data_IF_551621202607
#
_entry.id   IF_551621202607
#
_cell.length_a   1.000
_cell.length_b   1.000
_cell.length_c   1.000
_cell.angle_alpha   90.00
_cell.angle_beta   90.00
_cell.angle_gamma   90.00
#
_symmetry.space_group_name_H-M   'P 1'
#
loop_
_entity.id
_entity.type
_entity.pdbx_description
1 polymer ?
#
# COMPACT_ATOMS: atom_id res chain seq x y z
N UNK A 1 -24.96 7.41 -7.09
CA UNK A 1 -24.26 8.60 -8.20
C UNK A 1 -23.24 7.34 -8.91
N UNK A 2 -22.61 7.80 -9.95
CA UNK A 2 -21.58 7.04 -10.13
C UNK A 2 -20.16 7.53 -9.77
N UNK A 3 -18.64 6.96 -9.94
CA UNK A 3 -17.27 8.06 -9.88
C UNK A 3 -17.07 8.17 -10.95
N UNK A 4 -18.19 9.15 -11.01
CA UNK A 4 -18.18 9.84 -12.87
C UNK A 4 -17.45 11.22 -12.09
N UNK A 5 -16.02 11.37 -12.22
CA UNK A 5 -15.58 12.14 -12.19
C UNK A 5 -13.82 12.17 -12.29
N UNK A 6 -13.40 10.80 -12.13
CA UNK A 6 -12.11 10.68 -12.54
C UNK A 6 -11.68 10.81 -14.06
N UNK A 7 -10.69 11.77 -14.10
CA UNK A 7 -10.06 12.29 -15.65
C UNK A 7 -8.70 11.64 -15.80
N UNK A 8 -9.41 10.31 -15.88
CA UNK A 8 -8.26 9.22 -16.54
C UNK A 8 -7.42 9.82 -17.71
N UNK A 9 -7.85 10.26 -18.53
CA UNK A 9 -6.70 11.24 -19.32
C UNK A 9 -5.21 11.99 -18.66
N UNK A 10 -5.94 12.57 -17.61
CA UNK A 10 -5.00 13.89 -16.72
C UNK A 10 -4.15 12.73 -16.10
N UNK A 11 -4.97 11.87 -15.04
CA UNK A 11 -4.08 10.44 -14.58
C UNK A 11 -3.06 9.59 -15.49
N UNK A 12 -3.29 9.59 -16.94
CA UNK A 12 -2.38 9.06 -17.39
C UNK A 12 -1.25 9.97 -17.76
N UNK A 13 -1.36 11.13 -18.17
CA UNK A 13 -0.12 11.88 -18.06
C UNK A 13 0.60 12.31 -17.06
N UNK A 14 -0.06 12.24 -16.13
CA UNK A 14 0.87 12.20 -14.64
C UNK A 14 1.79 10.77 -14.65
N UNK A 15 0.98 9.80 -14.78
CA UNK A 15 1.70 8.56 -14.48
C UNK A 15 2.90 8.87 -15.35
N UNK A 16 2.87 9.05 -17.02
CA UNK A 16 3.85 8.95 -17.89
C UNK A 16 5.11 9.64 -17.45
N UNK A 17 4.62 11.05 -16.32
CA UNK A 17 5.49 12.22 -16.54
C UNK A 17 6.77 11.34 -15.13
N UNK A 18 5.84 10.52 -14.32
CA UNK A 18 6.43 10.14 -13.32
C UNK A 18 7.53 8.94 -13.38
N UNK A 19 7.22 7.95 -14.49
CA UNK A 19 7.60 6.75 -15.13
C UNK A 19 8.89 7.23 -15.65
N UNK A 20 8.78 8.28 -16.14
CA UNK A 20 10.13 8.65 -17.08
C UNK A 20 11.14 9.75 -16.11
N UNK A 21 10.79 9.62 -15.00
CA UNK A 21 12.13 9.74 -13.85
C UNK A 21 12.68 8.68 -13.08
N UNK A 22 13.50 9.04 -12.32
CA UNK A 22 13.98 8.26 -11.78
C UNK A 22 13.34 8.25 -10.01
N UNK A 23 12.80 6.98 -9.73
CA UNK A 23 12.20 6.66 -8.56
C UNK A 23 13.13 7.39 -6.97
N UNK A 24 12.00 7.98 -6.69
CA UNK A 24 12.04 8.64 -4.94
C UNK A 24 12.99 7.47 -4.32
N UNK A 25 13.64 8.04 -3.74
CA UNK A 25 13.43 6.84 -2.17
C UNK A 25 12.67 5.98 -1.44
N UNK A 26 12.74 4.60 -1.74
CA UNK A 26 11.61 3.79 -0.95
C UNK A 26 10.90 4.49 0.13
N UNK A 27 11.26 5.34 1.23
CA UNK A 27 10.38 5.56 1.77
C UNK A 27 9.12 6.49 1.77
N UNK A 28 9.65 7.11 0.53
CA UNK A 28 8.42 8.04 -0.14
C UNK A 28 7.40 7.62 -1.30
N UNK A 29 7.74 6.01 -1.42
CA UNK A 29 7.01 5.65 -2.27
C UNK A 29 5.27 5.35 -1.82
N UNK A 30 4.54 5.57 -2.78
CA UNK A 30 2.74 5.88 -2.38
C UNK A 30 2.40 6.79 -1.34
N UNK A 31 3.36 7.80 -1.34
CA UNK A 31 3.76 8.79 -0.36
C UNK A 31 3.72 8.96 0.85
N UNK A 32 3.91 7.36 1.35
CA UNK A 32 4.12 7.21 2.69
C UNK A 32 4.91 7.97 3.45
N UNK A 33 6.15 8.09 2.91
CA UNK A 33 6.94 9.46 3.83
C UNK A 33 6.56 10.78 3.80
N UNK A 34 5.76 11.53 3.22
CA UNK A 34 5.22 12.34 3.37
C UNK A 34 3.57 12.34 4.11
N UNK A 35 3.12 11.34 4.27
CA UNK A 35 1.72 11.32 5.33
C UNK A 35 2.62 10.56 7.05
N UNK A 36 3.79 10.40 7.08
CA UNK A 36 4.41 10.27 8.24
C UNK A 36 5.05 11.58 8.93
N UNK A 37 5.41 12.43 8.11
CA UNK A 37 5.73 13.69 8.18
C UNK A 37 4.73 14.65 8.74
N UNK A 38 3.82 14.25 7.56
CA UNK A 38 2.13 15.14 8.24
C UNK A 38 1.51 14.52 9.12
N UNK A 39 1.37 13.45 9.70
CA UNK A 39 0.96 13.13 10.95
C UNK A 39 2.20 13.68 11.65
N UNK A 40 2.88 13.22 11.94
CA UNK A 40 3.83 14.11 12.65
C UNK A 40 4.43 15.32 13.04
N UNK A 41 3.81 15.91 12.21
CA UNK A 41 3.64 17.78 11.84
C UNK A 41 5.10 18.17 11.69
N UNK A 42 5.87 17.69 10.64
CA UNK A 42 7.37 17.96 10.48
C UNK A 42 7.28 18.54 8.82
N UNK A 43 8.13 19.10 8.44
CA UNK A 43 7.71 20.06 7.15
C UNK A 43 8.10 18.71 6.39
N UNK A 44 7.52 18.90 4.76
CA UNK A 44 7.60 17.64 3.70
C UNK A 44 9.24 17.87 3.43
N UNK A 45 9.90 18.94 3.64
CA UNK A 45 11.56 18.90 3.32
C UNK A 45 12.08 18.84 4.65
N UNK A 46 11.71 17.90 5.84
CA UNK A 46 12.15 17.18 6.75
C UNK A 46 13.38 16.50 6.19
N UNK A 47 14.66 15.78 6.20
CA UNK A 47 15.10 14.67 5.93
C UNK A 47 14.55 13.34 6.12
N UNK A 48 14.03 12.25 5.54
CA UNK A 48 13.83 10.88 5.20
C UNK A 48 14.93 10.48 6.15
N UNK A 49 15.41 9.96 7.08
CA UNK A 49 16.59 9.10 7.42
C UNK A 49 16.18 7.73 8.45
N UNK A 50 14.35 7.58 7.80
CA UNK A 50 13.89 5.92 8.32
C UNK A 50 13.69 5.44 7.13
N UNK A 51 13.93 4.02 7.46
CA UNK A 51 12.90 2.92 6.10
C UNK A 51 11.61 2.61 6.61
N UNK A 52 10.39 2.91 6.27
CA UNK A 52 9.04 2.33 6.30
C UNK A 52 9.09 0.92 5.56
N UNK A 53 7.86 0.37 6.15
CA UNK A 53 6.84 -0.73 5.81
C UNK A 53 6.08 0.14 4.26
N UNK A 54 6.15 -0.88 3.08
CA UNK A 54 5.78 -0.50 2.46
C UNK A 54 3.96 -0.95 2.35
N UNK A 55 3.56 -1.73 3.26
CA UNK A 55 1.86 -1.93 3.29
C UNK A 55 1.62 -2.79 4.56
N UNK A 56 0.66 -3.33 4.65
CA UNK A 56 0.02 -4.15 5.67
C UNK A 56 0.91 -5.55 5.14
N UNK A 57 1.23 -6.06 6.08
CA UNK A 57 1.92 -7.51 5.77
C UNK A 57 1.09 -8.60 6.43
N UNK A 58 0.63 -9.40 5.22
CA UNK A 58 -0.15 -10.32 5.13
C UNK A 58 0.86 -11.56 6.31
N UNK A 59 2.23 -11.52 5.81
CA UNK A 59 3.10 -12.62 6.41
C UNK A 59 4.08 -11.62 7.24
N UNK A 60 4.79 -12.54 8.65
CA UNK A 60 5.57 -11.84 9.02
C UNK A 60 7.06 -11.69 8.28
N UNK A 61 7.24 -11.82 7.20
CA UNK A 61 8.82 -12.47 6.95
C UNK A 61 9.45 -10.59 6.52
N UNK A 62 10.61 -9.98 7.11
CA UNK A 62 10.83 -9.51 6.11
C UNK A 62 11.23 -8.92 4.89
N UNK A 63 10.67 -8.42 4.50
CA UNK A 63 11.62 -8.32 3.09
C UNK A 63 13.08 -7.79 3.30
N UNK A 64 13.59 -8.03 2.31
CA UNK A 64 15.34 -8.31 2.62
C UNK A 64 15.90 -6.75 2.14
N UNK A 65 15.16 -5.82 1.16
CA UNK A 65 15.55 -4.20 1.69
C UNK A 65 15.03 -3.31 3.16
N UNK A 66 14.02 -4.44 4.04
CA UNK A 66 13.97 -3.68 5.15
C UNK A 66 15.30 -4.19 5.98
N UNK A 67 16.27 -5.85 6.33
CA UNK A 67 16.87 -6.29 7.19
C UNK A 67 18.43 -5.62 6.52
N UNK A 68 18.56 -5.17 5.08
CA UNK A 68 19.23 -4.63 4.56
C UNK A 68 19.66 -2.97 4.30
N UNK A 69 18.39 -2.55 4.77
CA UNK A 69 18.19 -1.02 4.74
C UNK A 69 19.55 -0.33 5.33
N UNK A 70 20.46 0.89 5.17
CA UNK A 70 21.72 1.27 5.79
C UNK A 70 21.04 2.64 6.61
N UNK A 71 19.55 2.87 6.08
CA UNK A 71 18.92 4.06 7.45
C UNK A 71 19.12 3.23 8.59
N UNK A 72 19.36 4.15 9.60
CA UNK A 72 19.19 4.39 10.84
C UNK A 72 18.47 3.67 12.07
N UNK A 73 16.84 3.81 11.25
CA UNK A 73 15.84 4.15 11.79
C UNK A 73 14.62 3.26 10.99
N UNK A 74 13.66 2.15 11.65
CA UNK A 74 13.20 1.52 11.36
C UNK A 74 11.47 1.52 11.57
N UNK A 75 11.05 1.92 10.33
CA UNK A 75 9.47 2.42 11.03
C UNK A 75 8.33 0.79 10.91
N UNK A 76 8.35 -0.04 11.01
CA UNK A 76 7.42 -1.38 10.52
C UNK A 76 6.10 -1.67 11.52
N UNK A 77 5.69 -2.80 11.11
CA UNK A 77 4.72 -4.13 12.38
C UNK A 77 5.54 -4.51 13.18
N UNK A 78 4.92 -4.78 14.14
CA UNK A 78 5.59 -5.42 15.49
C UNK A 78 6.40 -6.67 15.09
N UNK A 79 5.66 -7.46 14.62
CA UNK A 79 5.56 -8.78 13.99
C UNK A 79 7.37 -8.64 13.31
N UNK A 80 7.73 -7.46 12.79
CA UNK A 80 9.50 -7.19 12.33
C UNK A 80 9.90 -6.83 13.27
N UNK A 81 9.46 -5.56 14.36
CA UNK A 81 10.31 -5.25 15.16
C UNK A 81 10.66 -6.82 15.86
N UNK A 82 10.05 -7.78 16.71
CA UNK A 82 10.55 -8.49 16.81
C UNK A 82 12.06 -9.69 15.84
N UNK A 83 11.82 -9.54 14.60
CA UNK A 83 12.82 -10.31 13.85
C UNK A 83 13.63 -9.55 13.54
N UNK A 84 13.71 -8.39 13.78
CA UNK A 84 14.80 -6.98 13.43
C UNK A 84 15.64 -6.25 14.78
N UNK A 85 15.14 -6.62 16.21
CA UNK A 85 15.26 -6.50 16.97
C UNK A 85 16.76 -7.31 17.70
N UNK A 86 18.25 -5.89 17.83
CA UNK A 86 18.88 -6.79 17.73
C UNK A 86 20.14 -6.66 16.70
N UNK A 87 20.01 -5.80 15.58
CA UNK A 87 20.73 -5.51 14.93
C UNK A 87 21.29 -3.99 15.66
N UNK A 88 22.84 -3.70 15.34
CA UNK A 88 23.40 -3.06 15.89
C UNK A 88 23.41 -1.21 15.03
N UNK A 89 23.15 -0.79 15.40
CA UNK A 89 23.07 0.82 14.96
C UNK A 89 22.03 0.82 14.16
N UNK A 90 20.55 0.40 14.57
CA UNK A 90 19.27 0.56 14.45
C UNK A 90 18.56 0.66 15.46
N UNK A 91 17.81 1.84 15.34
CA UNK A 91 16.45 2.33 16.52
C UNK A 91 15.26 2.09 15.51
N UNK A 92 14.66 0.97 16.05
CA UNK A 92 13.11 0.60 15.45
C UNK A 92 11.92 0.99 16.60
N UNK A 93 10.64 1.32 15.45
CA UNK A 93 9.61 2.06 16.18
C UNK A 93 8.52 1.15 15.43
N UNK A 94 7.75 0.58 16.50
CA UNK A 94 6.28 0.12 15.74
C UNK A 94 5.19 1.27 15.46
N UNK A 95 4.78 1.48 14.21
CA UNK A 95 3.51 2.45 13.75
C UNK A 95 2.26 1.25 13.28
N UNK A 96 2.92 -0.07 13.11
CA UNK A 96 1.97 -0.69 11.80
C UNK A 96 2.05 -0.24 10.14
N UNK A 97 0.89 -0.44 9.72
CA UNK A 97 0.44 -0.31 8.44
C UNK A 97 0.56 1.55 8.27
N UNK A 98 1.40 2.05 7.89
CA UNK A 98 1.26 3.66 7.46
C UNK A 98 0.28 4.24 6.79
N UNK A 99 -0.58 3.31 5.83
CA UNK A 99 -1.50 3.57 4.90
C UNK A 99 -2.96 3.89 5.68
N UNK A 100 -2.94 3.04 6.81
CA UNK A 100 -4.17 3.07 7.82
C UNK A 100 -3.98 4.05 8.63
N UNK A 101 -2.68 4.30 9.50
CA UNK A 101 -2.50 5.54 10.28
C UNK A 101 -2.69 6.73 9.49
N UNK A 102 -2.56 7.07 8.16
CA UNK A 102 -3.24 8.32 7.57
C UNK A 102 -4.23 8.39 7.25
N UNK A 103 -4.95 7.25 7.08
CA UNK A 103 -6.50 6.84 7.22
C UNK A 103 -6.99 7.57 8.13
N UNK A 104 -6.76 7.25 9.46
CA UNK A 104 -7.39 7.32 10.57
C UNK A 104 -7.06 8.38 11.01
N UNK A 105 -5.62 9.36 10.44
CA UNK A 105 -5.05 10.63 11.47
C UNK A 105 -6.50 11.54 10.42
N UNK A 106 -6.23 11.43 8.93
CA UNK A 106 -7.43 12.43 8.10
C UNK A 106 -8.57 11.86 8.15
N UNK A 107 -9.44 11.02 9.62
CA UNK A 107 -10.64 10.75 9.41
C UNK A 107 -11.50 10.37 8.57
N UNK A 108 -10.72 9.77 7.37
CA UNK A 108 -11.45 9.06 6.22
C UNK A 108 -11.93 7.77 6.59
N UNK A 109 -13.18 8.11 6.41
CA UNK A 109 -14.45 6.73 6.45
C UNK A 109 -14.80 6.46 5.53
N UNK A 110 -15.83 5.34 5.02
CA UNK A 110 -16.80 5.39 4.03
C UNK A 110 -18.06 6.55 4.18
N UNK A 111 -18.29 6.89 2.60
CA UNK A 111 -19.25 7.98 2.77
C UNK A 111 -20.59 7.01 3.02
N UNK A 112 -21.71 8.16 3.77
CA UNK A 112 -23.32 7.25 3.87
C UNK A 112 -23.66 6.63 2.51
N UNK A 113 -23.27 7.70 1.57
CA UNK A 113 -23.87 6.89 0.29
C UNK A 113 -23.02 6.73 -0.51
N UNK A 114 -21.81 5.85 -0.19
CA UNK A 114 -21.03 4.88 -0.90
C UNK A 114 -22.12 3.78 -1.74
N UNK A 115 -21.64 3.62 -2.91
CA UNK A 115 -22.07 2.63 -3.29
C UNK A 115 -20.95 1.82 -4.85
N UNK A 116 -21.70 0.86 -5.57
CA UNK A 116 -21.30 0.41 -6.59
C UNK A 116 -19.87 -0.41 -6.05
N UNK A 117 -19.23 -0.99 -6.78
CA UNK A 117 -17.82 -1.86 -6.99
C UNK A 117 -16.51 -1.38 -7.10
N UNK A 118 -15.78 -1.39 -6.69
CA UNK A 118 -14.40 -1.35 -7.17
C UNK A 118 -13.53 -2.50 -7.34
N UNK A 119 -13.56 -3.00 -8.59
CA UNK A 119 -12.77 -4.07 -8.56
C UNK A 119 -11.46 -3.76 -8.83
N UNK A 120 -10.32 -4.56 -8.60
CA UNK A 120 -8.66 -4.17 -8.05
C UNK A 120 -7.96 -6.02 -8.83
N UNK A 121 -7.50 -5.28 -10.33
CA UNK A 121 -7.08 -6.68 -11.06
C UNK A 121 -5.71 -6.82 -10.48
N UNK A 122 -5.30 -7.77 -10.01
CA UNK A 122 -3.92 -8.45 -9.79
C UNK A 122 -2.81 -7.50 -11.32
N UNK A 123 -2.08 -6.73 -10.50
CA UNK A 123 -1.07 -5.99 -11.04
C UNK A 123 0.18 -6.46 -11.26
N UNK A 124 1.08 -5.93 -12.45
CA UNK A 124 2.39 -6.12 -12.41
C UNK A 124 3.34 -5.39 -11.69
N UNK A 125 4.25 -5.51 -11.16
CA UNK A 125 5.19 -4.83 -10.40
C UNK A 125 6.21 -4.66 -11.18
N UNK A 126 7.86 -3.65 -10.88
CA UNK A 126 9.33 -3.63 -11.98
C UNK A 126 9.55 -5.09 -12.37
N UNK A 127 9.35 -6.06 -11.35
CA UNK A 127 9.90 -7.32 -11.17
C UNK A 127 8.94 -8.95 -11.49
N UNK A 128 7.96 -8.47 -11.67
CA UNK A 128 6.62 -9.24 -12.04
C UNK A 128 5.75 -8.95 -13.04
N UNK A 129 5.67 -9.44 -13.85
CA UNK A 129 4.11 -9.39 -15.07
C UNK A 129 3.14 -10.27 -14.58
N UNK A 130 2.35 -10.22 -14.10
CA UNK A 130 0.79 -10.60 -14.25
C UNK A 130 0.27 -11.02 -15.72
N UNK A 131 -0.38 -12.04 -15.90
CA UNK A 131 -1.14 -12.33 -17.01
C UNK A 131 -2.27 -13.11 -16.33
N UNK A 132 -3.27 -12.91 -17.09
CA UNK A 132 -4.82 -13.68 -17.20
C UNK A 132 -5.52 -12.88 -18.37
N UNK A 133 -6.74 -13.40 -18.39
CA UNK A 133 -7.59 -13.12 -19.95
C UNK A 133 -8.96 -11.82 -18.88
N UNK A 134 -8.11 -10.80 -19.34
CA UNK A 134 -8.54 -9.53 -18.79
C UNK A 134 -10.27 -9.29 -19.68
N UNK A 135 -10.10 -9.66 -20.92
CA UNK A 135 -11.41 -9.70 -21.57
C UNK A 135 -12.36 -10.54 -20.87
N UNK A 136 -12.11 -11.63 -20.18
CA UNK A 136 -12.90 -12.88 -19.93
C UNK A 136 -13.07 -11.73 -18.22
N UNK A 137 -11.95 -11.62 -17.82
CA UNK A 137 -12.65 -10.79 -16.25
C UNK A 137 -13.75 -9.23 -16.18
N UNK A 138 -13.30 -8.83 -17.57
CA UNK A 138 -14.06 -7.60 -17.75
C UNK A 138 -15.78 -7.72 -17.86
N UNK A 139 -16.11 -9.17 -18.79
CA UNK A 139 -17.19 -9.58 -19.15
C UNK A 139 -17.66 -10.11 -17.58
N UNK A 140 -16.71 -11.13 -17.13
CA UNK A 140 -17.55 -11.09 -15.36
C UNK A 140 -18.05 -10.04 -14.75
N UNK A 141 -17.19 -9.38 -14.74
CA UNK A 141 -17.12 -7.64 -13.46
C UNK A 141 -18.64 -7.19 -14.06
N UNK A 142 -18.46 -6.76 -15.64
CA UNK A 142 -19.96 -6.52 -16.30
C UNK A 142 -21.37 -7.02 -15.73
N UNK A 143 -21.07 -8.29 -15.72
CA UNK A 143 -22.08 -9.10 -15.16
C UNK A 143 -22.30 -9.88 -13.48
N UNK A 144 -21.35 -8.78 -12.70
CA UNK A 144 -21.94 -9.44 -11.26
C UNK A 144 -23.31 -9.17 -10.63
N UNK A 145 -24.15 -9.30 -10.19
CA UNK A 145 -25.09 -9.04 -9.79
C UNK A 145 -25.15 -7.97 -9.40
N UNK A 146 -27.01 -7.15 -9.43
CA UNK A 146 -26.76 -6.02 -9.56
C UNK A 146 -26.53 -5.42 -8.25
N UNK A 147 -26.48 -6.11 -7.01
CA UNK A 147 -26.24 -5.33 -6.15
C UNK A 147 -24.44 -5.37 -5.91
N UNK A 148 -23.99 -5.48 -7.03
CA UNK A 148 -22.22 -5.15 -6.70
C UNK A 148 -22.57 -4.04 -7.94
N UNK A 149 -23.69 -3.80 -8.49
CA UNK A 149 -23.73 -2.65 -9.47
C UNK A 149 -23.61 -1.05 -8.72
N UNK A 150 -23.01 -0.40 -9.51
CA UNK A 150 -21.90 -0.42 -11.08
C UNK A 150 -20.90 -0.87 -10.65
N UNK A 151 -20.03 -1.24 -11.46
CA UNK A 151 -18.46 -1.65 -11.23
C UNK A 151 -17.71 -0.44 -12.06
N UNK A 152 -16.49 -0.09 -11.21
CA UNK A 152 -15.00 0.63 -11.55
C UNK A 152 -14.08 -0.41 -11.65
N UNK A 153 -13.05 0.50 -12.02
CA UNK A 153 -11.73 -1.01 -12.34
C UNK A 153 -10.51 -0.28 -11.84
N UNK A 154 -9.83 -0.34 -10.89
CA UNK A 154 -8.83 0.40 -10.20
C UNK A 154 -7.57 -0.18 -11.26
N UNK A 155 -6.95 -0.12 -11.65
CA UNK A 155 -6.01 -0.41 -12.72
C UNK A 155 -4.44 0.49 -11.93
N UNK A 156 -3.27 -0.12 -11.75
CA UNK A 156 -1.78 0.23 -10.93
C UNK A 156 -1.21 0.89 -12.37
N UNK A 157 -0.62 1.60 -12.36
CA UNK A 157 0.12 2.83 -13.45
C UNK A 157 1.17 1.56 -14.52
N UNK A 158 1.74 0.77 -13.80
CA UNK A 158 2.34 0.43 -14.62
C UNK A 158 1.45 -0.84 -16.00
N UNK A 159 0.38 -1.32 -15.81
CA UNK A 159 -1.11 -2.27 -16.54
C UNK A 159 -1.54 -1.04 -16.98
N UNK A 160 -1.33 0.35 -16.34
CA UNK A 160 -2.34 1.42 -17.44
C UNK A 160 -1.56 1.58 -18.61
N UNK A 161 0.29 1.74 -18.38
CA UNK A 161 1.44 1.93 -19.38
C UNK A 161 1.66 0.34 -20.54
N UNK A 162 0.94 -0.46 -19.68
CA UNK A 162 1.09 -1.58 -20.76
C UNK A 162 -0.60 -1.67 -21.23
N UNK A 163 -1.38 -0.78 -21.18
CA UNK A 163 -2.46 -0.91 -22.30
C UNK A 163 -3.80 -2.03 -21.34
N UNK A 164 -3.53 -2.69 -20.68
CA UNK A 164 -4.23 -3.75 -19.86
C UNK A 164 -5.44 -3.33 -19.66
N UNK A 165 -5.92 -1.72 -19.33
CA UNK A 165 -6.94 -1.23 -18.87
C UNK A 165 -8.05 -1.15 -20.17
N UNK A 166 -7.59 -1.12 -21.00
CA UNK A 166 -8.41 -1.70 -22.60
C UNK A 166 -9.62 -2.25 -22.56
N UNK A 167 -9.59 -3.94 -22.07
CA UNK A 167 -10.67 -4.85 -21.99
C UNK A 167 -11.83 -4.08 -20.80
N UNK A 168 -10.97 -3.57 -20.06
CA UNK A 168 -12.54 -2.77 -19.31
C UNK A 168 -13.33 -1.50 -19.83
N UNK A 169 -12.33 -0.80 -20.31
CA UNK A 169 -13.09 -0.19 -21.52
C UNK A 169 -14.16 -0.07 -22.49
N UNK A 170 -13.60 -1.26 -22.91
CA UNK A 170 -13.64 -1.87 -24.18
C UNK A 170 -15.64 -2.75 -23.77
N UNK A 171 -15.79 -2.97 -22.59
CA UNK A 171 -16.47 -3.35 -22.09
C UNK A 171 -17.39 -2.62 -21.52
N UNK A 172 -17.32 -1.07 -21.10
CA UNK A 172 -18.16 -0.11 -20.99
C UNK A 172 -17.54 0.12 -19.34
N UNK A 173 -16.84 -0.33 -18.63
CA UNK A 173 -16.43 -0.42 -16.95
C UNK A 173 -15.53 0.79 -17.05
N UNK A 174 -15.83 1.94 -15.93
CA UNK A 174 -14.83 3.04 -15.67
C UNK A 174 -13.52 2.51 -15.33
N UNK A 175 -13.00 3.06 -16.02
CA UNK A 175 -10.73 2.85 -15.48
C UNK A 175 -11.14 4.00 -14.14
N UNK A 176 -10.14 3.62 -12.88
CA UNK A 176 -10.19 4.59 -12.03
C UNK A 176 -8.04 3.81 -11.91
N UNK A 177 -7.06 5.22 -11.49
CA UNK A 177 -6.09 4.48 -10.74
C UNK A 177 -5.78 5.78 -9.54
N UNK A 178 -5.13 5.09 -8.54
CA UNK A 178 -4.13 5.63 -7.59
C UNK A 178 -3.36 6.29 -7.71
N UNK A 179 -2.55 6.00 -9.43
CA UNK A 179 -1.68 6.63 -9.53
C UNK A 179 -0.17 6.10 -9.21
N UNK A 180 1.03 6.33 -10.15
CA UNK A 180 2.50 5.59 -10.37
C UNK A 180 2.99 5.77 -8.47
N UNK A 181 3.60 4.82 -8.15
CA UNK A 181 4.23 4.72 -6.84
C UNK A 181 4.88 5.80 -6.44
N UNK A 182 5.50 6.18 -7.58
CA UNK A 182 6.26 8.17 -7.17
C UNK A 182 5.77 9.16 -6.88
N UNK A 183 4.35 8.83 -6.95
CA UNK A 183 3.00 10.32 -6.85
C UNK A 183 2.94 10.22 -5.19
N UNK A 184 2.85 11.08 -4.73
CA UNK A 184 2.65 11.46 -3.15
C UNK A 184 1.04 11.74 -2.59
N UNK A 185 0.27 11.79 -3.67
CA UNK A 185 -1.08 11.51 -3.51
C UNK A 185 -1.73 9.96 -3.82
N UNK A 186 -0.94 8.71 -3.95
CA UNK A 186 -1.42 7.68 -4.30
C UNK A 186 -2.41 7.03 -3.04
N UNK A 187 -1.86 7.18 -2.18
CA UNK A 187 -2.53 6.70 -1.15
C UNK A 187 -3.66 7.27 -0.64
N UNK A 188 -3.67 8.79 -0.52
CA UNK A 188 -4.91 9.83 -0.57
C UNK A 188 -5.65 9.25 -1.77
N UNK A 189 -5.62 9.26 -3.06
CA UNK A 189 -6.52 8.98 -3.58
C UNK A 189 -6.99 7.48 -4.08
N UNK A 190 -6.03 6.51 -3.68
CA UNK A 190 -6.84 5.44 -3.33
C UNK A 190 -7.75 4.85 -2.48
N UNK A 191 -7.90 6.10 -0.80
CA UNK A 191 -8.94 6.02 0.01
C UNK A 191 -9.69 7.01 -0.51
N UNK A 192 -9.92 7.90 -1.22
CA UNK A 192 -10.81 9.07 -1.94
C UNK A 192 -11.65 7.80 -2.77
N UNK A 193 -10.86 6.79 -3.51
CA UNK A 193 -11.91 5.76 -4.19
C UNK A 193 -12.58 4.74 -3.62
N UNK A 194 -11.74 4.50 -2.54
CA UNK A 194 -12.17 3.57 -1.49
C UNK A 194 -13.79 3.90 -0.57
N UNK A 195 -13.66 5.27 -0.17
CA UNK A 195 -14.88 5.80 0.72
C UNK A 195 -16.24 5.96 -0.01
N UNK A 196 -16.07 5.80 -1.56
CA UNK A 196 -16.97 5.84 -2.72
C UNK A 196 -17.50 4.71 -2.65
N UNK A 197 -17.50 3.69 -2.69
CA UNK A 197 -17.10 2.24 -2.88
C UNK A 197 -18.46 1.21 -1.51
N UNK A 198 -19.14 0.77 -2.31
CA UNK A 198 -19.99 -0.25 -1.20
C UNK A 198 -19.10 -1.68 -1.14
N UNK A 199 -18.42 -2.14 -2.10
CA UNK A 199 -17.65 -3.22 -2.41
C UNK A 199 -16.84 -3.13 -2.53
N UNK A 200 -15.82 -3.80 -2.86
CA UNK A 200 -14.18 -4.37 -3.54
C UNK A 200 -14.14 -5.62 -3.70
N UNK A 201 -13.16 -5.97 -4.79
CA UNK A 201 -13.50 -7.04 -5.37
C UNK A 201 -12.07 -6.91 -6.17
N UNK A 202 -11.35 -8.32 -6.46
CA UNK A 202 -10.43 -8.28 -7.37
C UNK A 202 -10.20 -9.37 -7.40
N UNK A 203 -9.02 -10.14 -8.42
CA UNK A 203 -8.72 -11.57 -8.60
C UNK A 203 -7.49 -12.41 -7.66
N UNK A 204 -7.39 -11.26 -7.06
CA UNK A 204 -5.94 -11.80 -5.97
C UNK A 204 -6.30 -10.64 -4.71
N UNK A 205 -5.24 -11.23 -3.38
CA UNK A 205 -5.79 -10.46 -2.47
C UNK A 205 -3.90 -9.53 -2.20
N UNK A 206 -4.21 -8.47 -1.88
CA UNK A 206 -3.35 -7.73 -1.68
C UNK A 206 -3.87 -6.47 -0.82
N UNK A 207 -2.95 -5.72 -0.83
CA UNK A 207 -2.57 -4.34 -0.05
C UNK A 207 -4.44 -3.60 -0.32
N UNK A 208 -4.54 -3.70 -1.07
CA UNK A 208 -6.17 -2.92 -1.60
C UNK A 208 -7.27 -3.71 -0.91
N UNK A 209 -7.32 -5.19 -0.81
CA UNK A 209 -8.08 -5.60 -0.15
C UNK A 209 -8.09 -5.66 1.59
N UNK A 210 -6.74 -5.31 2.20
CA UNK A 210 -6.56 -4.85 4.08
C UNK A 210 -7.41 -3.50 3.87
N UNK A 211 -7.23 -2.86 3.05
CA UNK A 211 -6.93 -1.42 3.39
C UNK A 211 -8.89 -1.22 3.18
N UNK A 212 -9.29 -1.64 2.14
CA UNK A 212 -10.38 -1.94 2.01
C UNK A 212 -11.68 -2.65 3.34
N UNK A 213 -11.24 -3.53 3.85
CA UNK A 213 -11.53 -4.40 5.05
C UNK A 213 -11.18 -3.74 6.34
N UNK A 214 -10.09 -3.10 6.51
CA UNK A 214 -9.66 -2.12 7.87
C UNK A 214 -10.67 -0.99 7.98
N UNK A 215 -11.49 -0.46 6.48
CA UNK A 215 -12.12 0.78 6.64
C UNK A 215 -13.69 0.27 6.48
N UNK A 216 -14.00 -1.05 6.87
CA UNK A 216 -15.76 -1.79 6.86
C UNK A 216 -16.09 -1.68 5.82
N UNK A 217 -15.35 -1.77 4.44
CA UNK A 217 -15.92 -1.76 3.11
C UNK A 217 -15.68 -3.57 3.06
N UNK A 218 -16.86 -4.39 2.52
CA UNK A 218 -16.64 -5.40 2.02
C UNK A 218 -15.70 -5.97 0.57
N UNK A 219 -15.01 -6.45 1.35
CA UNK A 219 -14.50 -7.47 -0.07
C UNK A 219 -14.43 -8.66 -0.57
N UNK A 220 -14.91 -9.21 -1.58
CA UNK A 220 -14.99 -10.53 -2.04
C UNK A 220 -13.79 -10.91 -3.26
N UNK A 221 -13.37 -11.94 -3.34
CA UNK A 221 -12.66 -12.56 -4.78
C UNK A 221 -13.35 -12.75 -5.40
N UNK A 222 -12.86 -12.56 -6.57
CA UNK A 222 -13.91 -12.67 -7.87
C UNK A 222 -13.05 -12.31 -9.07
N UNK A 223 -12.74 -13.81 -10.43
CA UNK A 223 -11.60 -13.53 -11.25
C UNK A 223 -10.98 -14.79 -11.90
N UNK A 224 -10.36 -14.29 -12.70
CA UNK A 224 -9.47 -16.01 -13.10
C UNK A 224 -7.87 -15.21 -12.26
N UNK A 225 -7.65 -16.97 -11.73
CA UNK A 225 -6.27 -16.40 -11.19
C UNK A 225 -5.36 -16.36 -12.57
N UNK A 226 -4.49 -14.84 -11.31
CA UNK A 226 -3.25 -14.44 -12.58
C UNK A 226 -2.02 -15.85 -12.71
N UNK A 227 -1.56 -16.02 -13.55
CA UNK A 227 0.06 -16.34 -14.17
C UNK A 227 1.46 -15.13 -13.31
N UNK A 228 2.46 -15.81 -12.96
CA UNK A 228 3.19 -14.54 -12.31
C UNK A 228 4.66 -14.66 -13.34
N UNK A 229 5.23 -13.99 -13.94
CA UNK A 229 6.34 -13.96 -15.15
C UNK A 229 7.14 -12.98 -14.23
N UNK A 230 8.52 -13.45 -14.71
CA UNK A 230 9.89 -12.59 -14.52
C UNK A 230 9.84 -11.30 -15.35
N UNK A 231 9.37 -10.24 -15.02
CA UNK A 231 9.33 -8.83 -15.63
C UNK A 231 10.51 -8.35 -15.88
N UNK A 232 11.00 -7.14 -16.43
CA UNK A 232 11.87 -6.15 -17.19
C UNK A 232 13.15 -6.56 -16.04
N UNK A 233 12.52 -6.39 -14.66
CA UNK A 233 13.58 -6.25 -13.35
C UNK A 233 14.33 -7.53 -13.07
N UNK A 234 13.59 -8.78 -13.77
CA UNK A 234 13.56 -10.10 -13.00
C UNK A 234 15.53 -10.91 -13.36
N UNK A 235 15.85 -10.00 -14.44
CA UNK A 235 16.76 -10.77 -14.63
C UNK A 235 17.70 -10.17 -13.21
N UNK A 236 18.09 -8.94 -12.57
CA UNK A 236 18.70 -8.48 -11.70
C UNK A 236 18.00 -9.34 -10.00
N UNK A 237 16.41 -9.35 -9.90
CA UNK A 237 16.29 -10.38 -9.19
C UNK A 237 16.93 -12.02 -9.32
N UNK A 238 16.58 -12.70 -10.39
CA UNK A 238 17.58 -13.80 -10.88
C UNK A 238 18.65 -13.88 -10.04
N UNK A 239 19.85 -12.84 -10.63
CA UNK A 239 21.35 -12.50 -9.90
C UNK A 239 21.49 -12.77 -8.34
N UNK A 240 20.62 -11.84 -8.17
CA UNK A 240 20.45 -11.79 -6.25
C UNK A 240 19.90 -12.80 -6.34
N UNK A 241 18.64 -13.86 -6.15
CA UNK A 241 18.28 -15.10 -5.62
C UNK A 241 19.62 -16.23 -5.84
N UNK A 242 20.01 -16.49 -7.13
CA UNK A 242 21.58 -16.98 -7.16
C UNK A 242 22.80 -16.90 -6.15
N UNK A 243 22.94 -15.07 -5.64
CA UNK A 243 23.84 -15.43 -5.23
C UNK A 243 23.41 -15.28 -3.36
N UNK A 244 22.13 -15.39 -3.20
CA UNK A 244 21.29 -16.04 -2.07
C UNK A 244 20.74 -17.66 -1.64
N UNK A 245 21.10 -18.11 -2.93
CA UNK A 245 20.67 -19.49 -2.56
C UNK A 245 19.48 -20.09 -2.76
N UNK A 246 18.41 -18.67 -2.90
CA UNK A 246 16.55 -18.84 -2.70
C UNK A 246 16.11 -17.78 -3.21
N UNK A 247 15.45 -18.57 -4.01
CA UNK A 247 14.14 -16.82 -4.92
C UNK A 247 13.43 -16.17 -4.04
N UNK A 248 13.58 -15.23 -4.57
CA UNK A 248 13.18 -13.80 -3.94
C UNK A 248 11.59 -13.82 -3.35
N UNK A 249 11.25 -14.23 -4.31
CA UNK A 249 9.77 -14.97 -4.58
C UNK A 249 9.39 -16.26 -4.35
N UNK A 250 9.00 -16.81 -3.49
CA UNK A 250 8.59 -18.53 -3.02
C UNK A 250 7.11 -18.56 -4.07
N UNK A 251 6.75 -19.97 -4.53
CA UNK A 251 5.84 -20.45 -5.52
C UNK A 251 4.96 -20.93 -3.44
N UNK A 252 5.94 -21.22 -2.63
CA UNK A 252 5.58 -21.43 -1.35
C UNK A 252 4.87 -20.50 -0.54
N UNK A 253 5.00 -19.12 -1.05
CA UNK A 253 4.71 -18.09 -0.22
C UNK A 253 3.00 -17.96 -0.56
N UNK A 254 1.98 -18.72 -1.09
CA UNK A 254 0.71 -19.15 -1.03
C UNK A 254 0.68 -20.15 -0.02
N UNK A 255 1.48 -21.10 0.85
CA UNK A 255 1.77 -21.62 2.13
C UNK A 255 1.90 -21.10 3.04
N UNK A 256 1.69 -19.84 2.96
CA UNK A 256 1.81 -19.21 4.54
C UNK A 256 0.70 -19.22 5.21
N UNK A 257 0.93 -19.43 6.54
CA UNK A 257 -0.21 -19.41 7.26
C UNK A 257 -1.53 -18.62 7.35
N UNK A 258 -0.50 -17.48 7.40
CA UNK A 258 -1.84 -15.99 7.59
C UNK A 258 -2.38 -15.58 6.29
N UNK A 259 -1.46 -15.92 5.24
CA UNK A 259 -2.19 -15.96 3.39
C UNK A 259 -3.27 -17.01 3.36
N UNK A 260 -3.04 -18.02 3.77
CA UNK A 260 -3.85 -19.24 3.28
C UNK A 260 -4.92 -18.92 4.14
N UNK A 261 -4.74 -18.35 5.70
CA UNK A 261 -6.12 -18.17 6.40
C UNK A 261 -7.22 -17.27 5.93
N UNK A 262 -6.22 -15.72 5.89
CA UNK A 262 -7.10 -14.83 4.75
C UNK A 262 -8.08 -15.64 3.56
N UNK A 263 -7.46 -16.33 2.79
CA UNK A 263 -7.96 -16.72 1.62
C UNK A 263 -9.20 -17.15 1.97
N UNK A 264 -8.92 -18.06 3.58
CA UNK A 264 -10.14 -19.19 3.61
C UNK A 264 -11.60 -18.41 4.39
N UNK A 265 -10.63 -17.22 4.54
CA UNK A 265 -11.97 -16.27 4.86
C UNK A 265 -12.59 -14.92 4.64
N UNK A 266 -12.39 -14.93 3.07
CA UNK A 266 -12.08 -13.65 1.91
C UNK A 266 -13.64 -14.71 1.55
N UNK A 267 -15.04 -13.84 1.20
CA UNK A 267 -15.84 -14.49 0.73
C UNK A 267 -15.97 -14.21 -1.15
N UNK A 268 -16.45 -15.05 -1.52
CA UNK A 268 -16.26 -15.63 -2.75
C UNK A 268 -17.96 -14.68 -3.36
N UNK A 269 -17.83 -14.22 -4.62
CA UNK A 269 -19.15 -13.38 -5.21
C UNK A 269 -20.76 -14.23 -4.54
N UNK A 270 -20.56 -15.26 -4.95
CA UNK A 270 -22.03 -16.03 -4.67
C UNK A 270 -22.45 -16.38 -2.73
N UNK A 271 -21.43 -15.84 -1.56
CA UNK A 271 -21.32 -15.51 -0.30
C UNK A 271 -22.40 -14.24 0.50
N UNK A 272 -22.19 -14.50 1.26
CA UNK A 272 -22.58 -13.21 2.23
C UNK A 272 -21.26 -12.29 2.00
N UNK A 273 -21.40 -11.58 1.89
CA UNK A 273 -20.10 -10.69 1.77
C UNK A 273 -19.55 -9.67 3.03
N UNK A 274 -20.31 -9.75 3.78
CA UNK A 274 -20.17 -9.24 5.43
C UNK A 274 -18.98 -9.37 5.91
N UNK A 275 -18.21 -8.78 6.49
CA UNK A 275 -17.07 -8.89 7.33
C UNK A 275 -17.22 -9.58 8.47
N UNK A 276 -16.82 -10.97 8.39
CA UNK A 276 -17.39 -11.72 10.07
C UNK A 276 -16.03 -11.16 10.87
N UNK A 277 -16.23 -11.70 12.10
CA UNK A 277 -15.62 -11.33 13.41
C UNK A 277 -14.13 -11.84 13.13
N UNK A 278 -13.71 -13.04 12.26
CA UNK A 278 -12.90 -13.71 12.51
C UNK A 278 -11.85 -12.78 11.50
N UNK A 279 -12.93 -12.60 10.29
CA UNK A 279 -11.76 -11.70 9.38
C UNK A 279 -11.38 -10.36 9.65
N UNK A 280 -12.42 -9.68 10.36
CA UNK A 280 -12.01 -8.33 11.07
C UNK A 280 -10.78 -8.06 12.34
N UNK A 281 -10.51 -9.48 13.18
CA UNK A 281 -9.91 -9.62 14.09
C UNK A 281 -8.58 -9.87 13.33
N UNK A 282 -8.83 -11.06 12.10
CA UNK A 282 -7.36 -11.48 11.44
C UNK A 282 -6.85 -10.18 10.64
N UNK A 283 -7.42 -8.87 9.70
CA UNK A 283 -7.40 -7.96 9.37
C UNK A 283 -6.69 -6.72 10.40
N UNK A 284 -7.04 -6.35 11.66
CA UNK A 284 -6.28 -5.86 12.61
C UNK A 284 -5.09 -6.35 13.27
N UNK A 285 -5.01 -7.35 13.18
CA UNK A 285 -3.45 -8.37 13.35
C UNK A 285 -2.62 -8.28 12.12
N UNK A 286 -3.50 -7.90 10.72
CA UNK A 286 -1.99 -8.32 9.61
C UNK A 286 -1.59 -6.48 9.50
N UNK A 287 -2.57 -5.42 9.93
CA UNK A 287 -1.96 -4.10 9.61
C UNK A 287 -1.41 -3.64 11.02
N UNK A 288 -2.11 -3.95 12.69
CA UNK A 288 -1.63 -3.84 13.49
C UNK A 288 -1.18 -2.74 13.87
N UNK A 289 -2.03 -1.28 13.46
CA UNK A 289 -1.74 -0.10 14.08
C UNK A 289 -3.07 0.26 15.43
N UNK A 290 -3.28 -0.82 15.94
CA UNK A 290 -4.16 -0.72 17.60
C UNK A 290 -2.95 -0.37 18.28
N UNK A 291 -2.36 -1.29 18.62
CA UNK A 291 -1.15 -1.38 19.36
C UNK A 291 -0.11 -0.68 18.96
N UNK A 292 -0.34 0.59 17.77
CA UNK A 292 0.59 1.06 17.49
C UNK A 292 1.21 2.39 17.98
N UNK A 293 2.37 2.57 18.31
CA UNK A 293 3.12 4.60 18.73
C UNK A 293 1.96 5.14 18.86
N UNK A 294 1.95 6.49 19.78
CA UNK A 294 1.13 7.62 19.42
C UNK A 294 1.62 8.40 18.73
N UNK A 295 0.89 9.28 17.68
CA UNK A 295 1.76 10.25 16.72
C UNK A 295 3.25 10.81 17.48
N UNK A 296 2.77 11.63 18.24
CA UNK A 296 3.52 12.36 19.31
C UNK A 296 4.59 11.36 19.65
N UNK A 297 4.90 10.68 20.26
CA UNK A 297 5.48 9.47 20.52
C UNK A 297 6.97 8.96 18.99
N UNK A 298 5.70 9.00 18.05
CA UNK A 298 6.61 8.58 16.84
C UNK A 298 7.24 10.19 16.24
N UNK A 299 6.75 11.11 16.38
CA UNK A 299 7.42 12.99 16.13
C UNK A 299 8.25 13.01 16.67
N UNK A 300 8.16 12.35 18.09
CA UNK A 300 9.75 12.35 19.44
C UNK A 300 10.86 11.32 19.00
N UNK A 301 10.08 10.05 18.82
CA UNK A 301 11.17 9.42 18.14
C UNK A 301 11.66 9.53 16.83
N UNK A 302 11.50 10.49 15.78
CA UNK A 302 11.67 11.11 15.31
C UNK A 302 13.19 11.38 15.22
N UNK A 303 12.65 12.76 15.90
CA UNK A 303 13.32 14.33 16.02
C UNK A 303 14.81 13.55 17.13
N UNK A 304 14.32 12.41 17.91
CA UNK A 304 15.43 11.97 18.99
C UNK A 304 16.39 11.25 18.35
N UNK A 305 15.89 10.40 17.34
CA UNK A 305 16.96 9.58 15.97
C UNK A 305 17.67 10.68 15.62
N UNK A 306 17.14 11.72 14.62
CA UNK A 306 17.49 12.21 13.90
C UNK A 306 18.66 13.25 14.95
N UNK A 307 18.68 13.92 16.14
CA UNK A 307 20.01 14.15 16.87
C UNK A 307 20.85 13.45 17.32
N UNK A 308 19.79 12.06 17.70
CA UNK A 308 21.64 11.16 17.57
C UNK A 308 22.17 11.16 16.55
N UNK A 309 22.06 10.63 15.34
CA UNK A 309 22.95 10.12 13.90
C UNK A 309 23.18 11.67 13.83
N UNK A 310 23.06 12.80 13.74
CA UNK A 310 23.45 13.91 13.04
C UNK A 310 23.68 15.08 13.93
N UNK A 311 25.20 14.70 15.12
CA UNK A 311 25.07 15.36 15.99
C UNK A 311 25.74 17.15 15.85
N UNK A 312 25.91 17.23 14.43
CA UNK A 312 26.10 18.42 14.00
C UNK A 312 24.23 19.72 13.87
N UNK A 313 23.16 18.78 13.86
CA UNK A 313 21.96 19.30 14.27
C UNK A 313 21.68 19.41 15.94
N UNK A 314 22.18 18.93 16.87
CA UNK A 314 22.30 19.29 18.23
C UNK A 314 22.37 20.68 18.17
N UNK A 315 23.49 21.22 17.44
CA UNK A 315 23.85 22.82 17.43
C UNK A 315 22.59 23.62 16.70
N UNK A 316 21.81 23.02 15.91
CA UNK A 316 20.38 24.06 14.96
C UNK A 316 19.29 23.50 15.96
N UNK A 317 18.97 22.35 16.61
CA UNK A 317 18.03 22.58 17.59
C UNK A 317 18.24 23.18 19.13
N UNK A 318 19.16 22.97 19.38
CA UNK A 318 19.66 24.17 20.78
C UNK A 318 19.28 25.20 20.71
N UNK A 319 19.68 25.92 19.17
CA UNK A 319 19.31 26.81 18.57
C UNK A 319 17.70 27.46 18.55
N UNK A 320 17.20 26.67 17.91
CA UNK A 320 15.59 26.73 17.30
C UNK A 320 14.77 26.83 19.41
N UNK A 321 15.58 25.46 20.15
CA UNK A 321 14.91 25.89 21.16
C UNK A 321 15.00 26.96 22.34
N UNK A 322 16.69 27.37 21.63
CA UNK A 322 16.80 28.90 22.62
C UNK A 322 15.86 30.43 21.98
N UNK A 323 15.78 30.00 20.75
CA UNK A 323 15.25 31.48 20.01
C UNK A 323 13.63 31.34 20.33
N UNK A 324 12.95 30.11 20.69
CA UNK A 324 11.40 29.93 20.43
C UNK A 324 10.79 29.38 19.39
N UNK A 325 11.69 29.97 18.17
CA UNK A 325 11.43 29.08 16.62
C UNK A 325 11.45 27.72 16.22
N UNK A 326 10.37 26.71 16.83
CA UNK A 326 10.30 25.86 16.62
C UNK A 326 9.12 26.21 15.54
N UNK A 327 9.35 26.19 14.21
CA UNK A 327 8.77 26.59 12.72
C UNK A 327 8.75 27.49 12.14
N UNK A 328 10.04 27.64 11.66
CA UNK A 328 10.37 28.69 10.58
C UNK A 328 10.67 28.22 9.12
N UNK A 329 11.18 26.91 9.25
CA UNK A 329 11.12 26.03 7.92
C UNK A 329 10.41 25.78 6.96
#
# INVERSE_FOLDING_TARGET
MSITGFDLDTAFRQIEALAAQPLPDEPYWYGLGYHILDMCELPATFPLRFQVHHGPMIDPEPFRMYTESRLPILICHEAFAKTLQGQPGRKIMVLGAPQVRYRRYQGIVQDADACGTIAFPCHSTHHIDTEFDHSAYAEQLRTLPERFQPVSVCIYALDLLKGRHMPYLEAGLPILSAGHMADPEFTTRLYNFLRRARFTTGNEIGTHSILSLEMGIPYFHSGPQPLYRPGAGAAEHAAIADKLGKPLLSPTDYNRPKSARLRALIPTVTDNVAISPDLAALIQDIHGCDDAASVDDVRRFILDSYVSFYPATQTVLRHARKTGDFLGV
#
